data_IF_366865957049
#
_entry.id   IF_366865957049
#
_cell.length_a   1.000
_cell.length_b   1.000
_cell.length_c   1.000
_cell.angle_alpha   90.00
_cell.angle_beta   90.00
_cell.angle_gamma   90.00
#
_symmetry.space_group_name_H-M   'P 1'
#
loop_
_entity.id
_entity.type
_entity.pdbx_description
1 polymer ?
#
# COMPACT_ATOMS: atom_id res chain seq x y z
N UNK A 1 4.25 -6.93 6.04
CA UNK A 1 3.70 -5.80 5.66
C UNK A 1 3.57 -4.57 4.13
N UNK A 2 2.82 -4.38 3.24
CA UNK A 2 2.67 -3.56 2.56
C UNK A 2 2.06 -1.94 2.78
N UNK A 3 3.17 -1.04 2.58
CA UNK A 3 2.78 0.38 2.33
C UNK A 3 2.77 0.56 1.11
N UNK A 4 1.32 1.44 0.18
CA UNK A 4 1.49 1.44 -0.33
C UNK A 4 0.90 3.34 -0.68
N UNK A 5 1.38 4.16 -1.31
CA UNK A 5 1.52 5.43 -2.11
C UNK A 5 1.78 5.40 -3.36
N UNK A 6 1.05 6.99 -3.95
CA UNK A 6 1.33 7.20 -5.28
C UNK A 6 2.01 8.69 -5.77
N UNK A 7 2.71 9.18 -6.46
CA UNK A 7 2.62 10.87 -6.77
C UNK A 7 3.41 11.38 -4.98
N UNK A 8 2.46 12.07 -4.75
CA UNK A 8 2.55 13.00 -3.53
C UNK A 8 2.47 11.61 -2.38
N UNK A 9 1.54 10.92 -2.50
CA UNK A 9 1.04 10.04 -1.66
C UNK A 9 2.59 9.21 -0.68
N UNK A 10 3.62 8.41 -2.20
CA UNK A 10 4.89 8.26 -1.88
C UNK A 10 5.79 8.42 -0.57
N UNK A 11 5.83 9.32 -0.54
CA UNK A 11 6.90 9.61 0.70
C UNK A 11 6.14 9.25 1.71
N UNK A 12 5.02 9.99 1.54
CA UNK A 12 4.23 9.03 3.41
C UNK A 12 4.34 7.87 3.67
N UNK A 13 4.27 6.66 2.74
CA UNK A 13 4.32 5.31 2.91
C UNK A 13 5.68 4.80 2.96
N UNK A 14 6.83 5.51 2.46
CA UNK A 14 8.36 5.38 2.38
C UNK A 14 8.29 5.75 4.06
N UNK A 15 7.87 6.41 4.59
CA UNK A 15 8.08 7.31 6.02
C UNK A 15 7.41 6.19 6.91
N UNK A 16 6.20 6.15 6.81
CA UNK A 16 5.09 4.94 7.37
C UNK A 16 6.06 3.61 7.53
N UNK A 17 6.26 2.77 6.36
CA UNK A 17 6.82 1.75 6.27
C UNK A 17 8.18 1.52 6.74
N UNK A 18 9.31 2.80 6.64
CA UNK A 18 10.49 2.74 7.68
C UNK A 18 9.70 2.94 9.71
N UNK A 19 8.97 3.54 9.39
CA UNK A 19 8.65 3.79 11.14
C UNK A 19 8.15 2.19 11.96
N UNK A 20 7.18 1.77 10.85
CA UNK A 20 7.39 0.23 11.23
C UNK A 20 8.25 -0.64 11.29
N UNK A 21 9.07 -0.72 10.51
CA UNK A 21 10.70 -1.18 10.59
C UNK A 21 11.24 -0.84 11.99
N UNK A 22 11.20 0.97 12.39
CA UNK A 22 12.35 0.96 13.17
C UNK A 22 11.32 1.00 14.67
N UNK A 23 10.48 1.08 14.82
CA UNK A 23 9.44 1.47 16.26
C UNK A 23 8.77 -0.09 16.27
N UNK A 24 8.44 -0.98 15.71
CA UNK A 24 7.50 -2.01 15.87
C UNK A 24 8.43 -3.25 15.58
N UNK A 25 9.60 -3.29 14.91
CA UNK A 25 10.09 -4.22 14.88
C UNK A 25 9.64 -4.88 13.30
N UNK A 26 8.69 -4.38 12.82
CA UNK A 26 7.68 -5.40 11.34
C UNK A 26 8.45 -5.08 10.53
N UNK A 27 8.45 -5.90 9.22
CA UNK A 27 9.01 -6.25 8.38
C UNK A 27 7.77 -5.95 7.47
N UNK A 28 8.16 -3.94 7.22
CA UNK A 28 7.47 -3.22 6.06
C UNK A 28 8.13 -2.59 5.11
N UNK A 29 7.32 -2.83 4.08
CA UNK A 29 8.05 -2.42 2.84
C UNK A 29 7.40 -1.47 1.70
N UNK A 30 7.77 0.11 1.26
CA UNK A 30 6.65 1.12 0.89
C UNK A 30 6.94 0.85 -0.74
N UNK A 31 6.01 0.90 -1.56
CA UNK A 31 5.60 0.22 -2.81
C UNK A 31 4.58 1.42 -3.42
N UNK A 32 5.31 1.58 -4.77
CA UNK A 32 4.15 2.83 -5.71
C UNK A 32 3.20 2.07 -5.83
N UNK A 33 1.90 2.72 -5.80
CA UNK A 33 1.10 2.28 -6.25
C UNK A 33 0.79 1.54 -7.77
N UNK A 34 1.38 2.12 -8.29
CA UNK A 34 1.72 1.79 -9.85
C UNK A 34 2.72 0.68 -10.45
N UNK A 35 3.74 0.07 -9.24
CA UNK A 35 5.18 -0.60 -9.15
C UNK A 35 4.49 -2.16 -8.94
N UNK A 36 3.18 -1.93 -7.85
CA UNK A 36 3.20 -3.39 -7.20
C UNK A 36 2.23 -4.24 -8.20
N UNK A 37 1.93 -3.90 -9.38
CA UNK A 37 1.87 -4.81 -11.09
C UNK A 37 2.56 -5.95 -11.15
N UNK A 38 3.93 -5.01 -11.02
CA UNK A 38 5.20 -5.74 -11.84
C UNK A 38 6.04 -6.63 -10.70
N UNK A 39 5.46 -6.99 -9.83
CA UNK A 39 6.44 -8.23 -8.96
C UNK A 39 5.82 -8.16 -7.75
N UNK A 40 5.79 -6.87 -6.49
CA UNK A 40 4.92 -7.16 -5.27
C UNK A 40 3.89 -7.88 -5.01
N UNK A 41 3.00 -8.07 -6.40
CA UNK A 41 1.47 -8.59 -6.05
C UNK A 41 1.79 -10.01 -5.95
N UNK A 42 2.63 -10.55 -6.34
CA UNK A 42 2.88 -12.30 -6.42
C UNK A 42 2.68 -12.43 -4.49
N UNK A 43 3.01 -11.50 -4.10
CA UNK A 43 3.38 -11.55 -2.59
C UNK A 43 1.72 -11.57 -1.78
N UNK A 44 1.12 -11.15 -2.61
CA UNK A 44 -0.15 -10.67 -1.41
C UNK A 44 -1.45 -11.39 -1.98
N UNK A 45 -1.74 -12.11 -0.82
CA UNK A 45 -2.98 -13.30 -0.62
C UNK A 45 -3.88 -13.21 0.44
N UNK A 46 -4.21 -14.17 0.73
CA UNK A 46 -5.64 -14.30 2.08
C UNK A 46 -4.65 -13.94 3.29
N UNK A 47 -4.96 -12.61 3.87
CA UNK A 47 -4.90 -12.47 5.10
C UNK A 47 -3.51 -11.70 5.25
N UNK A 48 -2.82 -11.40 3.83
CA UNK A 48 -1.74 -10.84 4.01
C UNK A 48 -1.97 -8.82 4.13
N UNK A 49 -1.59 -8.21 5.19
CA UNK A 49 -1.75 -7.08 5.69
C UNK A 49 -1.01 -6.06 4.38
N UNK A 50 -1.74 -5.19 4.18
CA UNK A 50 -1.62 -3.93 3.27
C UNK A 50 -2.21 -2.60 3.75
N UNK A 51 -1.35 -1.80 4.03
CA UNK A 51 -1.79 -0.38 4.25
C UNK A 51 -1.62 0.70 2.85
N UNK A 52 -2.96 1.51 2.31
CA UNK A 52 -3.15 2.12 1.74
C UNK A 52 -3.19 3.49 1.71
N UNK A 53 -2.43 4.70 1.19
CA UNK A 53 -2.58 6.16 1.12
C UNK A 53 -2.91 6.45 -0.36
N UNK A 54 -4.25 6.69 -0.47
CA UNK A 54 -4.65 7.48 -1.47
C UNK A 54 -4.90 8.83 -1.63
N UNK A 55 -4.43 9.35 -2.60
CA UNK A 55 -4.62 11.03 -2.18
C UNK A 55 -5.44 11.86 -3.23
N UNK A 56 -6.17 12.65 -2.85
CA UNK A 56 -7.30 13.65 -3.70
C UNK A 56 -6.69 14.12 -4.88
N UNK A 57 -6.28 13.34 -5.88
CA UNK A 57 -5.61 13.91 -7.12
C UNK A 57 -5.83 12.76 -7.90
N UNK A 58 -5.25 12.30 -9.38
CA UNK A 58 -5.09 11.57 -10.26
C UNK A 58 -4.98 10.92 -10.30
N UNK A 59 -4.04 10.73 -8.87
CA UNK A 59 -3.35 9.19 -8.75
C UNK A 59 -4.84 8.38 -7.98
N UNK A 60 -5.67 8.83 -7.10
CA UNK A 60 -6.49 8.32 -6.32
C UNK A 60 -6.87 7.45 -6.37
N UNK A 61 -7.96 7.33 -7.90
CA UNK A 61 -8.77 6.34 -8.57
C UNK A 61 -7.98 5.18 -9.04
N UNK A 62 -6.80 5.78 -9.08
CA UNK A 62 -5.45 4.01 -9.62
C UNK A 62 -5.46 3.49 -8.45
N UNK A 63 -5.19 4.62 -7.10
CA UNK A 63 -4.90 3.41 -5.50
C UNK A 63 -5.89 2.99 -5.18
N UNK A 64 -7.12 3.72 -5.36
CA UNK A 64 -8.49 2.78 -4.73
C UNK A 64 -9.08 1.49 -5.42
N UNK A 65 -8.79 1.39 -6.82
CA UNK A 65 -8.88 -0.07 -7.65
C UNK A 65 -8.20 -0.50 -7.32
N UNK A 66 -6.84 -0.64 -6.92
CA UNK A 66 -5.73 -1.60 -6.54
C UNK A 66 -5.91 -1.86 -5.22
N UNK A 67 -6.60 -0.57 -4.41
CA UNK A 67 -7.24 -1.49 -2.85
C UNK A 67 -7.86 -2.52 -3.13
N UNK A 68 -9.11 -2.19 -3.98
CA UNK A 68 -10.35 -3.27 -4.24
C UNK A 68 -9.77 -4.61 -4.68
N UNK A 69 -8.58 -4.38 -5.66
CA UNK A 69 -7.84 -5.57 -6.08
C UNK A 69 -7.31 -6.81 -5.25
N UNK A 70 -6.73 -6.22 -4.50
CA UNK A 70 -6.08 -6.77 -2.72
C UNK A 70 -7.64 -7.67 -2.29
N UNK A 71 -8.53 -6.17 -1.84
CA UNK A 71 -9.48 -7.10 -1.13
C UNK A 71 -9.90 -8.30 -1.61
N UNK A 72 -10.06 -8.43 -3.09
CA UNK A 72 -10.94 -8.95 -3.63
C UNK A 72 -9.62 -10.38 -3.72
N UNK A 73 -8.42 -10.66 -3.17
CA UNK A 73 -7.64 -11.67 -3.63
C UNK A 73 -7.58 -12.10 -2.29
N UNK A 74 -8.12 -11.59 -0.76
CA UNK A 74 -8.48 -11.73 0.13
C UNK A 74 -7.32 -10.83 1.29
N UNK A 75 -6.54 -10.91 1.02
CA UNK A 75 -5.73 -9.54 1.86
C UNK A 75 -6.47 -8.56 2.86
N UNK A 76 -6.08 -8.29 3.71
CA UNK A 76 -5.99 -7.37 4.75
C UNK A 76 -5.68 -6.02 4.79
N UNK A 77 -6.70 -5.35 4.06
CA UNK A 77 -6.38 -3.95 3.40
C UNK A 77 -6.85 -2.63 3.95
N UNK A 78 -6.30 -1.68 4.85
CA UNK A 78 -6.80 -0.83 5.30
C UNK A 78 -6.19 0.68 4.33
N UNK A 79 -7.68 1.16 4.17
CA UNK A 79 -7.40 2.87 3.16
C UNK A 79 -7.30 4.15 4.19
N UNK A 80 -6.21 4.44 3.88
CA UNK A 80 -6.34 6.33 4.51
C UNK A 80 -6.74 6.98 3.22
N UNK A 81 -7.71 7.51 3.21
CA UNK A 81 -8.10 8.25 2.10
C UNK A 81 -8.78 9.78 2.79
N UNK A 82 -9.22 10.89 1.61
CA UNK A 82 -9.87 12.01 2.24
C UNK A 82 -11.17 11.55 2.55
#
# INVERSE_FOLDING_TARGET
>A
LFVLGRGLGLGAAQEAALKFKETCGLHAEAYSSAEVKHGPMALVGPGFPVLVFAQPDETGAGTRALAAEFRARGAQVWLAAP
#
